data_IF_172345926473
#
_entry.id   IF_172345926473
#
_cell.length_a   1.000
_cell.length_b   1.000
_cell.length_c   1.000
_cell.angle_alpha   90.00
_cell.angle_beta   90.00
_cell.angle_gamma   90.00
#
_symmetry.space_group_name_H-M   'P 1'
#
loop_
_entity.id
_entity.type
_entity.pdbx_description
1 polymer ?
#
# COMPACT_ATOMS: atom_id res chain seq x y z
N UNK A 1 1.35 1.32 26.57
CA UNK A 1 0.44 1.52 25.91
C UNK A 1 -0.83 1.80 26.00
N UNK A 2 -1.72 2.79 25.90
CA UNK A 2 -2.99 2.36 26.52
C UNK A 2 -3.64 1.43 25.76
N UNK A 3 -4.53 0.78 25.91
CA UNK A 3 -5.37 -0.12 25.44
C UNK A 3 -6.41 0.37 23.89
N UNK A 4 -7.11 1.56 24.84
CA UNK A 4 -8.08 2.06 23.57
C UNK A 4 -7.50 2.74 22.46
N UNK A 5 -5.60 2.96 22.18
CA UNK A 5 -5.17 3.22 21.50
C UNK A 5 -4.62 2.10 20.23
N UNK A 6 -4.40 0.76 20.88
CA UNK A 6 -4.31 -0.41 20.48
C UNK A 6 -5.55 -0.37 19.79
N UNK A 7 -6.29 -0.39 19.99
CA UNK A 7 -8.04 -1.01 19.34
C UNK A 7 -8.35 -0.17 18.33
N UNK A 8 -8.22 1.70 18.45
CA UNK A 8 -7.92 2.47 17.28
C UNK A 8 -6.97 2.01 16.35
N UNK A 9 -6.11 1.91 16.56
CA UNK A 9 -4.84 1.48 15.78
C UNK A 9 -4.82 0.48 14.36
N UNK A 10 -5.74 -1.16 15.40
CA UNK A 10 -6.16 -2.38 14.98
C UNK A 10 -7.75 -2.22 14.05
N UNK A 11 -8.68 -0.99 14.53
CA UNK A 11 -9.71 -0.78 13.47
C UNK A 11 -9.20 0.21 12.22
N UNK A 12 -8.66 0.69 12.07
CA UNK A 12 -7.67 1.89 11.27
C UNK A 12 -6.89 0.30 10.31
N UNK A 13 -5.96 -0.18 10.91
CA UNK A 13 -5.36 -1.26 9.93
C UNK A 13 -6.55 -2.05 9.08
N UNK A 14 -7.37 -2.68 9.91
CA UNK A 14 -8.64 -3.57 9.43
C UNK A 14 -9.47 -2.75 8.16
N UNK A 15 -9.68 -1.29 8.77
CA UNK A 15 -11.03 -0.53 7.94
C UNK A 15 -9.51 -0.55 6.27
N UNK A 16 -8.08 0.15 6.83
CA UNK A 16 -7.14 0.22 5.53
C UNK A 16 -7.40 -0.84 4.57
N UNK A 17 -7.42 -2.13 5.56
CA UNK A 17 -6.71 -3.55 4.36
C UNK A 17 -8.48 -4.11 3.58
N UNK A 18 -9.47 -4.26 4.11
CA UNK A 18 -10.79 -3.79 3.56
C UNK A 18 -11.43 -3.01 2.81
N UNK A 19 -10.94 -1.85 2.62
CA UNK A 19 -10.88 -0.74 1.88
C UNK A 19 -9.88 -1.25 0.78
N UNK A 20 -8.53 -1.37 0.70
CA UNK A 20 -7.70 -2.12 -0.29
C UNK A 20 -7.83 -3.20 -1.02
N UNK A 21 -8.71 -4.17 -0.40
CA UNK A 21 -9.26 -5.72 -0.81
C UNK A 21 -10.43 -5.04 -1.60
N UNK A 22 -11.54 -4.33 -1.61
CA UNK A 22 -12.16 -3.86 -2.16
C UNK A 22 -11.79 -3.28 -3.06
N UNK A 23 -10.67 -2.19 -3.36
CA UNK A 23 -9.98 -1.60 -4.38
C UNK A 23 -9.49 -2.76 -5.30
N UNK A 24 -9.05 -3.41 -5.30
CA UNK A 24 -8.40 -4.97 -5.82
C UNK A 24 -9.54 -5.81 -6.51
N UNK A 25 -10.58 -5.61 -6.04
CA UNK A 25 -11.80 -6.49 -6.77
C UNK A 25 -12.18 -5.31 -7.45
N UNK A 26 -12.32 -4.29 -7.62
CA UNK A 26 -13.03 -3.11 -8.46
C UNK A 26 -11.73 -3.13 -9.62
N UNK A 27 -10.72 -3.27 -9.41
CA UNK A 27 -9.48 -3.75 -10.62
C UNK A 27 -9.60 -4.17 -11.80
N UNK A 28 -10.44 -5.50 -11.56
CA UNK A 28 -10.76 -6.82 -12.40
C UNK A 28 -11.84 -5.57 -13.38
N UNK A 29 -12.71 -4.72 -13.23
CA UNK A 29 -13.42 -3.80 -13.98
C UNK A 29 -13.10 -2.94 -14.95
N UNK A 30 -11.84 -2.46 -15.02
CA UNK A 30 -11.12 -1.94 -15.65
C UNK A 30 -10.73 -2.43 -16.69
N UNK A 31 -9.89 -3.62 -17.05
CA UNK A 31 -9.51 -4.29 -18.39
C UNK A 31 -10.46 -4.51 -18.84
N UNK A 32 -10.86 -4.95 -20.39
CA UNK A 32 -11.82 -5.64 -21.12
C UNK A 32 -11.79 -6.97 -21.04
N UNK A 33 -12.76 -7.73 -21.63
CA UNK A 33 -12.98 -9.56 -21.00
C UNK A 33 -11.99 -10.16 -21.33
N UNK A 34 -11.88 -11.33 -21.04
CA UNK A 34 -10.88 -11.64 -21.01
C UNK A 34 -10.59 -12.79 -22.19
N UNK A 35 -9.87 -12.27 -22.92
CA UNK A 35 -9.96 -13.09 -24.13
C UNK A 35 -8.11 -14.58 -24.25
N UNK A 36 -7.55 -14.23 -23.35
CA UNK A 36 -6.16 -15.52 -23.61
C UNK A 36 -6.41 -15.94 -21.80
N UNK A 37 -5.79 -17.18 -21.24
CA UNK A 37 -5.50 -17.38 -20.23
C UNK A 37 -4.26 -16.68 -19.88
N UNK A 38 -3.44 -16.04 -20.37
CA UNK A 38 -2.85 -14.96 -19.89
C UNK A 38 -3.02 -13.52 -19.41
N UNK A 39 -4.60 -13.53 -20.03
CA UNK A 39 -5.20 -12.06 -19.84
C UNK A 39 -5.53 -12.65 -18.00
N UNK A 40 -5.54 -13.73 -17.49
CA UNK A 40 -6.22 -14.13 -16.21
C UNK A 40 -5.33 -13.88 -14.98
N UNK A 41 -3.52 -14.47 -15.51
CA UNK A 41 -2.73 -14.10 -14.76
C UNK A 41 -2.19 -12.64 -14.43
N UNK A 42 -2.44 -11.38 -15.76
CA UNK A 42 -2.48 -10.08 -15.40
C UNK A 42 -3.49 -9.41 -15.23
N UNK A 43 -4.49 -9.39 -15.05
CA UNK A 43 -5.53 -9.58 -13.90
C UNK A 43 -5.22 -9.75 -12.70
N UNK A 44 -5.28 -11.02 -12.45
CA UNK A 44 -4.62 -11.49 -10.70
C UNK A 44 -3.59 -10.69 -10.57
N UNK A 45 -2.17 -10.24 -11.05
CA UNK A 45 -1.18 -9.42 -10.69
C UNK A 45 -1.41 -8.05 -10.31
N UNK A 46 -2.31 -7.43 -11.33
CA UNK A 46 -2.80 -5.99 -11.43
C UNK A 46 -3.80 -5.71 -10.07
N UNK A 47 -4.48 -6.41 -9.68
CA UNK A 47 -5.35 -6.52 -8.88
C UNK A 47 -4.71 -6.29 -7.79
N UNK A 48 -3.90 -7.65 -7.27
CA UNK A 48 -2.63 -7.45 -6.31
C UNK A 48 -2.19 -6.17 -5.83
N UNK A 49 -1.72 -5.77 -6.90
CA UNK A 49 -0.53 -4.32 -7.15
C UNK A 49 -1.56 -2.94 -6.80
N UNK A 50 -3.00 -3.29 -7.12
CA UNK A 50 -3.52 -2.06 -6.69
C UNK A 50 -4.37 -2.36 -5.44
N UNK A 51 -4.22 -3.49 -4.82
CA UNK A 51 -5.08 -3.70 -3.35
C UNK A 51 -3.34 -3.17 -2.47
N UNK A 52 -2.18 -3.41 -2.86
CA UNK A 52 -1.13 -3.20 -2.01
C UNK A 52 -1.10 -1.66 -2.15
N UNK A 53 -0.97 -1.12 -3.35
CA UNK A 53 -0.71 0.55 -3.70
C UNK A 53 -1.76 1.49 -3.06
N UNK A 54 -2.96 0.90 -2.56
CA UNK A 54 -4.12 1.18 -2.50
C UNK A 54 -4.00 1.63 -1.01
N UNK A 55 -3.13 0.54 -0.29
CA UNK A 55 -3.01 0.06 1.20
C UNK A 55 -2.07 1.44 1.94
N UNK A 56 -0.60 1.62 0.97
CA UNK A 56 -0.11 2.12 1.12
C UNK A 56 -0.16 3.90 1.12
N UNK A 57 -1.58 4.18 -0.26
CA UNK A 57 -1.56 5.14 -0.47
C UNK A 57 -2.17 6.01 0.60
N UNK A 58 -3.80 5.34 1.03
CA UNK A 58 -4.28 5.18 2.08
C UNK A 58 -3.74 5.71 3.58
N UNK A 59 -2.82 5.04 3.90
CA UNK A 59 -1.67 5.19 4.88
C UNK A 59 -0.78 6.33 4.70
N UNK A 60 -0.62 6.41 3.72
CA UNK A 60 0.88 7.73 3.67
C UNK A 60 -0.22 8.89 3.42
N UNK A 61 -1.45 9.06 2.80
CA UNK A 61 -2.20 10.71 2.48
C UNK A 61 -3.13 10.51 3.70
N UNK A 62 -3.51 9.46 4.51
CA UNK A 62 -4.46 9.54 5.92
C UNK A 62 -3.71 10.05 6.86
N UNK A 63 -2.17 9.58 6.73
CA UNK A 63 -0.84 10.40 7.96
C UNK A 63 -0.74 11.99 7.83
N UNK A 64 -1.12 12.12 6.61
CA UNK A 64 -1.09 13.64 6.04
C UNK A 64 -1.96 14.33 6.58
N UNK A 65 -3.18 13.73 5.93
CA UNK A 65 -4.08 14.53 6.46
C UNK A 65 -4.44 14.88 7.47
N UNK A 66 -4.30 13.63 8.50
CA UNK A 66 -4.55 13.43 10.10
C UNK A 66 -3.21 15.06 10.93
N UNK A 67 -1.92 14.83 10.23
CA UNK A 67 -1.40 15.98 10.44
C UNK A 67 -1.75 17.50 10.50
N UNK A 68 -2.17 17.55 9.12
CA UNK A 68 -2.89 18.63 8.46
C UNK A 68 -3.82 19.25 9.53
N UNK A 69 -4.67 18.39 9.55
CA UNK A 69 -6.01 18.87 10.52
C UNK A 69 -6.09 19.13 11.72
N UNK A 70 -5.09 18.25 12.54
CA UNK A 70 -5.34 18.06 14.30
C UNK A 70 -3.42 18.38 14.51
N UNK A 71 -2.50 18.57 14.15
CA UNK A 71 -1.61 18.69 14.22
C UNK A 71 -0.82 20.55 14.03
N UNK A 72 -1.95 20.89 13.86
CA UNK A 72 -1.84 22.41 13.80
C UNK A 72 -1.22 23.46 14.98
N UNK A 73 -0.44 24.11 14.15
CA UNK A 73 -0.28 24.88 15.55
C UNK A 73 -1.03 26.23 16.22
N UNK A 74 -1.29 26.95 17.29
CA UNK A 74 -2.28 27.57 17.96
C UNK A 74 -2.62 28.71 17.00
N UNK A 75 -3.66 29.61 17.46
CA UNK A 75 -3.86 30.56 16.82
C UNK A 75 -3.36 31.68 16.59
N UNK A 76 -1.97 32.09 17.40
CA UNK A 76 -1.19 32.36 18.29
C UNK A 76 -0.13 32.27 17.92
N UNK A 77 0.53 31.01 17.86
CA UNK A 77 1.65 30.35 17.96
C UNK A 77 2.29 30.66 16.91
N UNK A 78 3.88 31.54 16.95
CA UNK A 78 4.93 31.94 16.07
C UNK A 78 5.81 31.37 16.42
N UNK A 79 6.35 30.74 17.27
CA UNK A 79 7.47 29.85 17.76
C UNK A 79 7.65 28.72 16.80
N UNK A 80 9.03 28.74 16.26
CA UNK A 80 9.52 27.53 15.84
C UNK A 80 9.26 25.96 16.23
N UNK A 81 8.58 25.27 15.66
CA UNK A 81 8.47 23.88 15.79
C UNK A 81 9.67 23.04 16.30
N UNK A 82 9.83 22.11 17.43
CA UNK A 82 10.60 21.80 17.97
C UNK A 82 11.90 20.90 17.07
N UNK A 83 12.94 21.91 17.00
CA UNK A 83 14.45 20.81 16.31
C UNK A 83 14.43 19.55 16.48
N UNK A 84 13.26 18.69 15.68
CA UNK A 84 13.51 16.82 15.68
C UNK A 84 14.38 16.58 14.40
N UNK A 85 15.23 16.32 14.48
CA UNK A 85 16.30 15.63 12.78
C UNK A 85 16.52 14.42 12.79
N UNK A 86 15.56 13.48 13.74
CA UNK A 86 15.83 11.84 13.18
C UNK A 86 15.49 11.30 14.23
N UNK A 87 15.39 9.88 13.96
CA UNK A 87 15.24 8.78 14.61
C UNK A 87 15.57 7.65 13.90
N UNK A 88 16.95 7.32 14.51
CA UNK A 88 17.48 5.65 13.66
C UNK A 88 16.51 4.72 13.72
N UNK A 89 16.13 4.36 14.43
CA UNK A 89 15.23 3.35 14.44
C UNK A 89 13.83 3.48 13.38
N UNK A 90 13.48 4.73 13.37
CA UNK A 90 12.34 4.56 12.41
C UNK A 90 12.97 4.92 11.09
N UNK A 91 13.86 5.56 10.84
CA UNK A 91 14.91 5.77 9.52
C UNK A 91 15.22 4.25 8.78
N UNK A 92 15.64 3.00 9.95
CA UNK A 92 15.69 1.81 9.28
C UNK A 92 14.86 1.30 8.84
N UNK A 93 13.67 0.74 9.87
CA UNK A 93 12.15 0.28 9.84
C UNK A 93 12.05 0.78 8.21
N UNK A 94 11.54 2.00 7.88
CA UNK A 94 11.10 2.71 6.91
C UNK A 94 11.83 2.30 5.92
N UNK A 95 13.58 1.64 5.83
CA UNK A 95 13.80 1.92 4.70
C UNK A 95 14.17 0.50 4.06
N UNK A 96 14.40 -0.77 5.25
CA UNK A 96 14.13 -2.16 4.89
C UNK A 96 12.65 -2.74 4.29
N UNK A 97 11.60 -1.52 5.24
CA UNK A 97 10.22 -2.64 4.49
C UNK A 97 9.73 -2.52 3.24
N UNK A 98 10.25 -0.48 2.63
CA UNK A 98 9.89 -0.89 0.87
C UNK A 98 10.95 -1.48 0.40
N UNK A 99 12.29 -1.89 1.03
CA UNK A 99 12.81 -2.26 0.23
C UNK A 99 12.83 -3.85 0.25
N UNK A 100 12.31 -4.54 1.45
CA UNK A 100 12.02 -6.08 0.89
C UNK A 100 10.93 -6.35 0.20
N UNK A 101 9.65 -5.09 0.46
CA UNK A 101 8.51 -5.12 -0.31
C UNK A 101 8.87 -5.35 -2.04
N UNK A 102 9.69 -3.98 -2.32
CA UNK A 102 9.74 -3.91 -3.82
C UNK A 102 10.41 -5.67 -4.09
N UNK A 103 12.01 -6.07 -3.72
CA UNK A 103 12.14 -7.11 -4.07
C UNK A 103 11.01 -8.45 -3.71
N UNK A 104 10.35 -8.65 -3.05
CA UNK A 104 9.20 -9.39 -3.26
C UNK A 104 8.04 -9.16 -3.98
N UNK A 105 7.99 -8.15 -4.50
CA UNK A 105 6.79 -7.52 -5.70
C UNK A 105 7.84 -8.28 -7.23
N UNK A 106 8.92 -7.68 -7.69
CA UNK A 106 9.30 -8.28 -8.30
C UNK A 106 9.48 -9.73 -8.37
N UNK A 107 10.02 -10.59 -7.35
CA UNK A 107 9.74 -12.14 -7.59
C UNK A 107 8.79 -12.57 -7.88
N UNK A 108 7.82 -12.11 -7.53
CA UNK A 108 6.39 -12.54 -7.41
C UNK A 108 5.59 -12.21 -9.23
N UNK A 109 6.47 -10.64 -9.61
CA UNK A 109 6.05 -10.61 -11.25
C UNK A 109 6.68 -11.19 -11.89
N UNK A 110 7.99 -11.94 -11.73
CA UNK A 110 8.89 -12.95 -12.05
C UNK A 110 7.90 -13.94 -12.63
N UNK A 111 7.79 -14.76 -11.32
CA UNK A 111 6.90 -16.46 -10.88
C UNK A 111 5.76 -16.23 -12.30
N UNK A 112 4.61 -14.48 -12.08
CA UNK A 112 3.65 -14.58 -13.20
C UNK A 112 4.09 -14.43 -14.54
N UNK A 113 5.42 -13.84 -14.72
CA UNK A 113 5.67 -13.54 -16.64
C UNK A 113 6.54 -14.94 -16.70
N UNK A 114 6.87 -15.94 -15.47
CA UNK A 114 7.49 -17.22 -16.03
C UNK A 114 6.59 -18.15 -16.44
N UNK A 115 5.44 -18.38 -15.72
CA UNK A 115 3.71 -19.23 -15.96
C UNK A 115 3.78 -18.93 -17.55
N UNK A 116 3.52 -17.37 -17.67
CA UNK A 116 2.78 -17.05 -19.22
C UNK A 116 4.14 -17.53 -20.44
N UNK A 117 5.09 -17.55 -19.94
CA UNK A 117 6.25 -18.38 -21.03
C UNK A 117 5.86 -19.81 -21.39
N UNK A 118 5.44 -20.24 -19.98
CA UNK A 118 5.23 -22.07 -20.36
C UNK A 118 4.26 -22.10 -20.87
N UNK A 119 2.94 -21.48 -20.81
CA UNK A 119 1.98 -21.53 -21.82
C UNK A 119 1.93 -21.45 -23.02
N UNK A 120 3.01 -20.92 -23.47
CA UNK A 120 3.40 -20.87 -25.32
C UNK A 120 2.55 -19.94 -25.59
N UNK A 121 2.39 -19.69 -27.33
CA UNK A 121 1.52 -19.01 -27.77
C UNK A 121 0.65 -20.19 -28.02
N UNK A 122 -1.21 -20.58 -27.51
CA UNK A 122 -1.98 -20.76 -27.81
C UNK A 122 -2.37 -20.60 -28.93
N UNK A 123 -2.04 -21.39 -30.46
CA UNK A 123 -3.01 -21.39 -31.37
C UNK A 123 -4.53 -21.46 -31.80
#
# INVERSE_FOLDING_TARGET
MNIRRILTLVVVAIALAGISLWMGQQAYSWFPPQASAESLLVDDLFSFLVTLGTFIFLGVVGTLTYSVLFQQAGKYDLSDGPPIEGNITLEIVWTAIPLALVIWIAAYSYQVYDQMSILGPME
#
